data_IF_794373397416
#
_entry.id   IF_794373397416
#
_cell.length_a   1.000
_cell.length_b   1.000
_cell.length_c   1.000
_cell.angle_alpha   90.00
_cell.angle_beta   90.00
_cell.angle_gamma   90.00
#
_symmetry.space_group_name_H-M   'P 1'
#
loop_
_entity.id
_entity.type
_entity.pdbx_description
1 polymer ?
#
# COMPACT_ATOMS: atom_id res chain seq x y z
N UNK A 1 -10.31 24.44 46.49
CA UNK A 1 -9.47 23.53 46.48
C UNK A 1 -9.10 24.13 44.85
N UNK A 2 -8.13 23.81 44.38
CA UNK A 2 -7.38 24.22 42.97
C UNK A 2 -7.45 23.47 42.24
N UNK A 3 -8.37 22.96 41.11
CA UNK A 3 -8.14 21.93 40.43
C UNK A 3 -6.66 22.18 39.49
N UNK A 4 -5.52 22.10 39.96
CA UNK A 4 -4.32 22.53 39.18
C UNK A 4 -3.33 21.00 38.99
N UNK A 5 -3.83 20.01 39.82
CA UNK A 5 -3.61 18.30 39.82
C UNK A 5 -3.34 17.80 38.39
N UNK A 6 -2.58 17.54 37.83
CA UNK A 6 -2.68 16.73 36.33
C UNK A 6 -3.62 15.31 37.02
N UNK A 7 -4.17 15.00 35.88
CA UNK A 7 -5.36 14.06 35.91
C UNK A 7 -5.06 13.10 36.14
N UNK A 8 -3.80 12.66 35.77
CA UNK A 8 -3.19 11.29 36.88
C UNK A 8 -2.51 11.03 38.23
N UNK A 9 -3.07 12.47 38.86
CA UNK A 9 -2.46 12.52 40.27
C UNK A 9 -3.90 13.04 41.04
N UNK A 10 -4.88 12.80 40.47
CA UNK A 10 -6.29 12.76 41.21
C UNK A 10 -6.51 10.97 41.99
N UNK A 11 -6.82 11.03 43.51
CA UNK A 11 -6.82 9.99 44.25
C UNK A 11 -7.71 8.80 43.22
N UNK A 12 -7.54 7.69 43.02
CA UNK A 12 -8.05 6.44 42.17
C UNK A 12 -8.09 6.99 40.72
N UNK A 13 -8.22 7.79 40.49
CA UNK A 13 -7.34 8.26 38.64
C UNK A 13 -6.85 7.31 38.17
N UNK A 14 -5.32 6.57 39.18
CA UNK A 14 -4.55 5.71 38.62
C UNK A 14 -4.96 4.19 38.30
N UNK A 15 -6.01 3.61 38.74
CA UNK A 15 -6.58 2.84 38.69
C UNK A 15 -7.42 2.94 37.62
N UNK A 16 -8.22 3.95 37.50
CA UNK A 16 -9.56 4.03 36.35
C UNK A 16 -8.39 4.40 34.79
N UNK A 17 -7.10 4.63 34.61
CA UNK A 17 -6.35 4.88 33.90
C UNK A 17 -5.43 3.85 33.13
N UNK A 18 -5.16 2.82 34.06
CA UNK A 18 -5.06 0.96 34.28
C UNK A 18 -5.96 0.00 33.80
N UNK A 19 -7.19 0.90 34.15
CA UNK A 19 -8.13 -0.43 33.45
C UNK A 19 -8.48 -0.24 32.07
N UNK A 20 -8.79 1.27 31.59
CA UNK A 20 -9.09 1.61 30.19
C UNK A 20 -7.58 1.60 29.48
N UNK A 21 -6.36 1.27 29.63
CA UNK A 21 -5.16 1.14 28.91
C UNK A 21 -5.44 -0.45 28.88
N UNK A 22 -6.02 -1.10 29.88
CA UNK A 22 -5.65 -2.59 29.64
C UNK A 22 -6.94 -2.95 28.36
N UNK A 23 -7.69 -1.99 28.56
CA UNK A 23 -9.28 -2.28 27.81
C UNK A 23 -8.76 -1.91 26.27
N UNK A 24 -8.00 -1.25 26.17
CA UNK A 24 -7.94 -0.36 24.70
C UNK A 24 -6.69 -1.47 24.06
N UNK A 25 -6.07 -2.70 24.96
CA UNK A 25 -4.88 -3.17 24.10
C UNK A 25 -5.61 -4.43 22.94
N UNK A 26 -6.47 -5.42 23.40
CA UNK A 26 -7.44 -5.76 22.74
C UNK A 26 -7.88 -4.88 20.96
N UNK A 27 -8.35 -3.64 20.98
CA UNK A 27 -9.14 -3.14 20.38
C UNK A 27 -7.90 -3.04 19.34
N UNK A 28 -6.19 -2.26 20.14
CA UNK A 28 -5.85 -1.83 19.29
C UNK A 28 -4.73 -3.11 18.22
N UNK A 29 -4.83 -3.99 19.32
CA UNK A 29 -4.13 -5.06 18.34
C UNK A 29 -5.38 -5.61 17.44
N UNK A 30 -6.41 -5.23 17.21
CA UNK A 30 -6.73 -5.91 16.41
C UNK A 30 -7.42 -4.79 14.97
N UNK A 31 -7.00 -3.85 15.42
CA UNK A 31 -6.63 -2.54 14.27
C UNK A 31 -5.67 -2.72 13.60
N UNK A 32 -4.18 -2.94 14.40
CA UNK A 32 -2.52 -3.44 14.10
C UNK A 32 -2.90 -4.29 13.13
N UNK A 33 -3.99 -5.64 12.83
CA UNK A 33 -3.57 -6.54 12.34
C UNK A 33 -4.50 -6.30 10.96
N UNK A 34 -5.93 -5.69 11.20
CA UNK A 34 -6.26 -5.30 10.22
C UNK A 34 -5.83 -4.48 9.23
N UNK A 35 -4.80 -3.34 9.67
CA UNK A 35 -4.42 -2.59 8.80
C UNK A 35 -2.88 -2.90 8.01
N UNK A 36 -2.10 -4.02 8.82
CA UNK A 36 -1.48 -5.03 8.22
C UNK A 36 -1.89 -6.05 7.38
N UNK A 37 -3.29 -6.72 7.16
CA UNK A 37 -3.82 -7.30 6.03
C UNK A 37 -4.23 -6.45 5.09
N UNK A 38 -4.33 -5.42 5.37
CA UNK A 38 -4.93 -4.23 4.52
C UNK A 38 -3.48 -3.65 3.45
N UNK A 39 -2.36 -4.44 4.15
CA UNK A 39 -1.12 -3.06 3.88
C UNK A 39 -0.81 -4.82 2.68
N UNK A 40 -0.50 -5.81 3.34
CA UNK A 40 -0.17 -6.85 2.08
C UNK A 40 -0.89 -6.75 1.23
N UNK A 41 -2.53 -7.16 1.18
CA UNK A 41 -3.04 -6.80 0.20
C UNK A 41 -2.79 -5.69 -1.00
N UNK A 42 -2.66 -4.64 -0.66
CA UNK A 42 -2.60 -3.21 -1.51
C UNK A 42 -0.67 -3.66 -1.50
N UNK A 43 0.24 -4.27 -1.38
CA UNK A 43 1.32 -4.28 -1.73
C UNK A 43 1.52 -5.64 -2.66
N UNK A 44 0.56 -6.64 -2.33
CA UNK A 44 0.43 -7.63 -3.66
C UNK A 44 -0.02 -7.02 -5.22
N UNK A 45 -1.36 -5.80 -4.64
CA UNK A 45 -2.00 -5.49 -6.13
C UNK A 45 -0.97 -4.25 -6.71
N UNK A 46 -0.23 -3.64 -5.79
CA UNK A 46 0.88 -3.16 -6.50
C UNK A 46 2.31 -3.40 -7.38
N UNK A 47 2.59 -4.57 -6.27
CA UNK A 47 3.60 -5.85 -7.32
C UNK A 47 2.70 -6.55 -8.78
N UNK A 48 1.33 -6.71 -8.65
CA UNK A 48 0.73 -7.01 -9.46
C UNK A 48 0.63 -6.34 -11.11
N UNK A 49 0.54 -5.21 -10.46
CA UNK A 49 0.13 -4.17 -11.45
C UNK A 49 1.63 -3.80 -11.97
N UNK A 50 2.61 -3.69 -11.85
CA UNK A 50 3.68 -3.08 -11.78
C UNK A 50 4.59 -4.28 -12.26
N UNK A 51 4.25 -5.59 -12.48
CA UNK A 51 4.53 -6.63 -13.28
C UNK A 51 4.05 -6.90 -14.01
N UNK A 52 3.03 -6.54 -14.63
CA UNK A 52 2.35 -6.58 -15.55
C UNK A 52 2.49 -5.36 -16.81
N UNK A 53 2.64 -3.88 -16.46
CA UNK A 53 3.02 -3.10 -16.87
C UNK A 53 4.29 -3.01 -17.50
N UNK A 54 5.26 -3.53 -16.68
CA UNK A 54 6.27 -4.03 -16.82
C UNK A 54 6.50 -5.00 -18.24
N UNK A 55 5.88 -6.46 -18.23
CA UNK A 55 5.61 -6.88 -19.06
C UNK A 55 4.73 -6.69 -20.69
N UNK A 56 3.81 -5.67 -20.57
CA UNK A 56 3.70 -5.06 -21.17
C UNK A 56 3.86 -3.61 -22.16
N UNK A 57 5.05 -3.05 -21.42
CA UNK A 57 5.93 -1.63 -21.89
C UNK A 57 6.98 -2.57 -22.62
N UNK A 58 7.58 -4.12 -21.98
CA UNK A 58 8.61 -4.42 -23.03
C UNK A 58 7.81 -5.03 -24.14
N UNK A 59 7.07 -5.96 -24.30
CA UNK A 59 5.96 -6.28 -25.29
C UNK A 59 5.51 -4.86 -26.40
N UNK A 60 5.27 -3.86 -25.99
CA UNK A 60 5.58 -3.11 -26.88
C UNK A 60 6.83 -2.35 -27.42
N UNK A 61 7.56 -1.89 -26.74
CA UNK A 61 8.81 -1.81 -27.27
C UNK A 61 9.08 -2.65 -28.60
N UNK A 62 9.14 -4.21 -28.09
CA UNK A 62 9.82 -4.58 -28.87
C UNK A 62 8.57 -5.00 -30.28
N UNK A 63 7.58 -4.45 -30.39
CA UNK A 63 6.81 -4.20 -31.38
C UNK A 63 6.52 -3.21 -32.25
N UNK A 64 6.94 -2.25 -31.16
CA UNK A 64 7.60 -1.29 -32.26
C UNK A 64 9.15 -1.14 -32.70
N UNK A 65 10.14 -1.54 -32.34
CA UNK A 65 10.94 -2.25 -32.68
C UNK A 65 10.89 -3.44 -34.10
N UNK A 66 9.94 -4.37 -33.90
CA UNK A 66 9.39 -5.58 -35.55
C UNK A 66 9.55 -4.17 -36.23
N UNK A 67 8.16 -3.16 -36.20
CA UNK A 67 7.72 -2.64 -37.21
C UNK A 67 8.73 -1.54 -38.23
N UNK A 68 9.73 -1.44 -37.23
CA UNK A 68 10.53 -0.80 -37.50
C UNK A 68 11.97 -1.68 -39.07
N UNK A 69 11.73 -2.80 -38.79
CA UNK A 69 11.99 -3.57 -39.35
C UNK A 69 11.71 -3.85 -41.06
N UNK A 70 12.71 -3.60 -41.55
CA UNK A 70 11.92 -3.71 -43.22
C UNK A 70 12.27 -5.15 -44.05
N UNK A 71 12.34 -6.29 -43.25
CA UNK A 71 12.25 -7.55 -43.27
C UNK A 71 10.81 -8.63 -43.12
N UNK A 72 9.91 -7.72 -42.73
CA UNK A 72 8.62 -7.97 -42.40
C UNK A 72 8.13 -8.43 -43.88
N UNK A 73 6.56 -9.06 -43.79
CA UNK A 73 6.00 -9.67 -44.85
C UNK A 73 4.85 -8.79 -44.61
N UNK A 74 4.38 -8.48 -45.37
CA UNK A 74 2.72 -7.83 -44.76
C UNK A 74 1.87 -8.01 -43.69
N UNK A 75 1.94 -9.63 -44.23
CA UNK A 75 1.37 -10.26 -42.91
C UNK A 75 1.70 -9.81 -41.45
N UNK A 76 2.99 -10.18 -41.52
CA UNK A 76 3.46 -10.07 -40.29
C UNK A 76 3.21 -8.56 -39.52
N UNK A 77 3.71 -7.45 -40.50
CA UNK A 77 3.38 -6.42 -39.95
C UNK A 77 1.73 -5.80 -39.36
N UNK A 78 0.58 -6.86 -40.20
CA UNK A 78 -0.79 -6.31 -39.84
C UNK A 78 -0.76 -7.26 -37.67
N UNK A 79 0.15 -8.44 -38.04
CA UNK A 79 -0.39 -9.35 -36.77
C UNK A 79 0.92 -8.46 -35.70
N UNK A 80 1.68 -8.18 -35.83
CA UNK A 80 2.35 -7.03 -34.79
C UNK A 80 1.78 -5.89 -34.60
N UNK A 81 1.21 -4.75 -35.53
CA UNK A 81 0.48 -4.52 -35.39
C UNK A 81 -0.87 -4.02 -34.85
N UNK A 82 -1.64 -5.17 -34.84
CA UNK A 82 -2.39 -5.74 -33.67
C UNK A 82 -2.09 -6.08 -32.32
N UNK A 83 -1.07 -6.62 -32.40
CA UNK A 83 -0.25 -6.73 -31.10
C UNK A 83 -0.06 -5.27 -30.12
N UNK A 84 0.59 -4.52 -30.91
CA UNK A 84 1.19 -3.35 -30.67
C UNK A 84 -0.22 -2.48 -29.76
N UNK A 85 -1.29 -2.81 -30.78
CA UNK A 85 -3.09 -2.14 -30.29
C UNK A 85 -3.21 -2.31 -28.66
N UNK A 86 -3.82 -3.58 -29.13
CA UNK A 86 -3.95 -4.43 -27.58
C UNK A 86 -3.02 -4.22 -26.82
N UNK A 87 -1.74 -3.90 -26.64
CA UNK A 87 -0.50 -3.62 -25.70
C UNK A 87 -0.71 -1.93 -25.18
N UNK A 88 -1.35 -1.38 -26.30
CA UNK A 88 -1.52 0.19 -25.56
C UNK A 88 -3.03 -0.33 -25.10
N UNK A 89 -3.88 -0.48 -25.19
CA UNK A 89 -5.51 -0.92 -25.16
C UNK A 89 -5.22 -1.18 -23.47
N UNK A 90 -4.14 -2.33 -23.14
CA UNK A 90 -3.39 -2.38 -21.52
C UNK A 90 -2.96 -1.64 -20.85
N UNK A 91 -2.60 -1.01 -21.47
CA UNK A 91 -1.42 -0.34 -20.67
C UNK A 91 -2.39 0.99 -20.87
N UNK A 92 -3.44 1.67 -21.20
CA UNK A 92 -4.11 2.60 -20.91
C UNK A 92 -5.73 2.08 -20.45
N UNK A 93 -5.73 0.99 -19.95
CA UNK A 93 -6.52 0.14 -18.41
C UNK A 93 -6.26 0.44 -17.73
N UNK A 94 -4.55 0.31 -17.28
CA UNK A 94 -3.50 0.44 -16.30
C UNK A 94 -2.84 1.67 -16.32
N UNK A 95 -3.10 2.44 -15.96
CA UNK A 95 -2.56 3.53 -16.15
C UNK A 95 -1.13 3.50 -15.10
N UNK A 96 -0.40 4.18 -15.50
CA UNK A 96 0.73 4.95 -15.27
C UNK A 96 0.36 5.71 -13.64
N UNK A 97 -0.35 6.50 -13.52
CA UNK A 97 -2.09 7.45 -12.76
C UNK A 97 -1.54 6.34 -11.46
N UNK A 98 -2.32 4.96 -11.75
CA UNK A 98 -3.24 3.85 -11.04
C UNK A 98 -1.74 3.64 -10.32
N UNK A 99 -0.42 3.19 -10.71
CA UNK A 99 0.59 2.96 -9.90
C UNK A 99 0.94 3.69 -8.97
N UNK A 100 1.02 4.90 -9.48
CA UNK A 100 1.28 6.06 -8.99
C UNK A 100 0.29 6.23 -7.47
N UNK A 101 -0.70 6.00 -7.50
CA UNK A 101 -2.25 6.08 -6.81
C UNK A 101 -1.84 4.72 -5.94
N UNK A 102 -1.99 3.76 -6.15
CA UNK A 102 -1.52 2.57 -5.37
C UNK A 102 -0.10 2.92 -4.42
N UNK A 103 1.17 3.18 -5.06
CA UNK A 103 2.03 3.57 -3.81
C UNK A 103 1.90 4.56 -2.87
N UNK A 104 0.87 5.86 -3.41
CA UNK A 104 0.74 6.71 -2.31
C UNK A 104 0.09 5.87 -1.39
N UNK A 105 -0.88 5.41 -1.50
CA UNK A 105 -2.11 4.86 -0.68
C UNK A 105 -1.42 3.40 0.22
N UNK A 106 0.40 2.63 -0.33
CA UNK A 106 0.73 1.90 0.11
C UNK A 106 1.85 2.63 1.36
N UNK A 107 2.45 3.63 0.98
CA UNK A 107 3.44 4.22 2.07
C UNK A 107 2.58 4.91 3.14
N UNK A 108 1.45 5.70 2.77
CA UNK A 108 0.28 6.12 3.81
C UNK A 108 0.26 5.09 4.70
N UNK A 109 -0.40 3.75 4.43
CA UNK A 109 -0.52 2.80 4.94
C UNK A 109 0.79 1.72 6.02
N UNK A 110 1.97 2.15 5.15
CA UNK A 110 3.22 1.42 5.48
C UNK A 110 3.28 2.62 7.19
N UNK A 111 3.04 3.87 6.83
CA UNK A 111 3.55 4.50 8.26
C UNK A 111 2.48 4.37 9.02
N UNK A 112 1.23 4.54 8.87
CA UNK A 112 -0.33 4.18 9.86
C UNK A 112 0.54 3.14 10.40
N UNK A 113 1.17 1.93 10.07
CA UNK A 113 1.18 0.58 10.84
C UNK A 113 2.44 0.54 11.77
N UNK A 114 3.23 1.19 10.65
CA UNK A 114 4.54 1.37 11.81
C UNK A 114 4.44 2.33 13.27
N UNK A 115 3.67 3.32 13.14
CA UNK A 115 2.93 4.43 13.89
C UNK A 115 2.24 3.65 15.48
N UNK A 116 1.21 2.73 14.67
CA UNK A 116 0.57 1.61 16.05
C UNK A 116 1.19 0.76 16.35
N UNK A 117 2.07 0.22 15.77
CA UNK A 117 2.73 -0.37 16.29
C UNK A 117 4.18 0.14 17.67
N UNK A 118 4.64 1.19 17.17
CA UNK A 118 5.56 2.07 17.68
C UNK A 118 4.65 2.26 19.36
N UNK A 119 3.49 2.81 18.87
CA UNK A 119 2.58 3.53 19.92
C UNK A 119 2.30 1.56 20.90
N UNK A 120 2.39 1.04 20.52
CA UNK A 120 2.16 -0.41 21.25
C UNK A 120 3.07 -0.87 22.14
N UNK A 121 4.09 -0.41 21.21
CA UNK A 121 5.44 -0.51 22.52
C UNK A 121 5.58 0.00 23.22
N UNK A 122 5.15 1.23 22.80
CA UNK A 122 5.77 2.31 24.32
C UNK A 122 4.77 2.10 25.01
N UNK A 123 3.73 1.47 25.21
CA UNK A 123 2.69 1.44 26.02
C UNK A 123 3.02 0.04 26.77
N UNK A 124 3.86 -0.78 26.00
CA UNK A 124 3.89 -1.91 26.83
C UNK A 124 5.09 -1.50 27.80
N UNK A 125 6.29 -0.67 27.32
CA UNK A 125 7.49 -0.21 27.89
C UNK A 125 7.41 0.48 29.05
N UNK A 126 6.28 1.39 29.06
CA UNK A 126 6.16 2.34 29.81
C UNK A 126 5.15 1.82 31.86
N UNK A 127 5.45 0.50 31.69
CA UNK A 127 4.93 -0.35 32.77
C UNK A 127 5.68 -0.47 33.78
N UNK A 128 6.83 -0.14 33.96
CA UNK A 128 7.67 -0.24 34.72
C UNK A 128 7.81 1.26 35.34
#
# INVERSE_FOLDING_TARGET
MSLKAPLKELPGAGDFFMAEKKAAEKPLNKLLATKKRNLYIRETSLQTLETKRKAWQRGLHTSIKLLEKRTLTNSDVKWVDLRKRHLEIRLAENTYFKEIELKAKTHSLKAEVAYIAAFIAEQNNGNL
#
